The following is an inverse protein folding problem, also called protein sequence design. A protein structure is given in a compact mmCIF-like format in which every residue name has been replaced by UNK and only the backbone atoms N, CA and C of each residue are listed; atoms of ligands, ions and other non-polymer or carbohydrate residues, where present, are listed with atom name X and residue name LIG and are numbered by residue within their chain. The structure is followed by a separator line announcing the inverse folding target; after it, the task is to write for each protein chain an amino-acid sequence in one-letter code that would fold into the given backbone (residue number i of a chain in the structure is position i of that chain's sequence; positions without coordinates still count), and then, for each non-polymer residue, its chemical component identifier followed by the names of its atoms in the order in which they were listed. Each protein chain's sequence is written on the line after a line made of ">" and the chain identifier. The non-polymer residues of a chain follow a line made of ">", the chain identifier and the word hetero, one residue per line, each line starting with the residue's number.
data_IF_139403055108
#
_entry.id   IF_139403055108
#
_cell.length_a   1.000
_cell.length_b   1.000
_cell.length_c   1.000
_cell.angle_alpha   90.00
_cell.angle_beta   90.00
_cell.angle_gamma   90.00
#
_symmetry.space_group_name_H-M   'P 1'
#
loop_
_entity.id
_entity.type
_entity.pdbx_description
1 polymer ?
#
# COMPACT_ATOMS: atom_id res chain seq x y z
N UNK A 1 -6.03 -10.20 -9.76
CA UNK A 1 -5.37 -9.41 -8.69
C UNK A 1 -4.23 -8.78 -9.08
N UNK A 2 -3.79 -7.50 -8.12
CA UNK A 2 -2.82 -6.67 -8.40
C UNK A 2 -1.75 -7.44 -7.66
N UNK A 3 -0.72 -7.45 -8.38
CA UNK A 3 0.79 -8.25 -7.78
C UNK A 3 1.74 -7.41 -7.27
N UNK A 4 1.65 -7.18 -6.10
CA UNK A 4 3.28 -6.30 -5.55
C UNK A 4 4.41 -7.28 -5.81
N UNK A 5 5.27 -7.14 -6.85
CA UNK A 5 6.45 -8.39 -6.95
C UNK A 5 7.19 -7.18 -7.80
N UNK A 6 8.45 -7.88 -8.06
CA UNK A 6 9.78 -7.33 -8.75
C UNK A 6 9.23 -6.72 -10.36
N UNK A 7 7.99 -6.93 -11.08
CA UNK A 7 7.73 -6.63 -11.92
C UNK A 7 7.40 -4.64 -11.62
N UNK A 8 6.16 -4.92 -10.62
CA UNK A 8 5.65 -3.77 -10.80
C UNK A 8 6.70 -3.00 -9.82
N UNK A 9 8.02 -3.44 -9.20
CA UNK A 9 9.22 -2.38 -9.08
C UNK A 9 9.78 -1.69 -10.43
N UNK A 10 9.97 -2.52 -11.37
CA UNK A 10 10.88 -2.36 -12.96
C UNK A 10 9.90 -1.50 -13.68
N UNK A 11 8.52 -1.61 -13.26
CA UNK A 11 7.31 -0.81 -14.20
C UNK A 11 7.21 0.92 -13.18
N UNK A 12 7.73 1.00 -11.94
CA UNK A 12 7.80 2.03 -11.03
C UNK A 12 9.41 2.77 -11.71
N UNK A 13 10.31 2.20 -11.84
CA UNK A 13 11.25 2.82 -12.29
C UNK A 13 12.32 2.38 -11.31
N UNK A 14 12.35 1.70 -9.98
CA UNK A 14 12.64 1.23 -8.84
C UNK A 14 13.64 -0.61 -9.27
N UNK A 15 13.76 -0.91 -10.84
CA UNK A 15 13.96 -1.98 -10.93
C UNK A 15 15.89 -2.27 -10.78
N UNK A 16 16.50 -1.04 -10.59
CA UNK A 16 17.76 -0.86 -10.11
C UNK A 16 18.07 -1.16 -9.36
N UNK A 17 17.14 -1.57 -7.88
CA UNK A 17 17.68 -1.52 -6.36
C UNK A 17 17.89 -2.91 -6.27
N UNK A 18 18.88 -2.97 -5.05
CA UNK A 18 19.53 -4.19 -4.76
C UNK A 18 18.17 -4.94 -3.93
N UNK A 19 18.62 -6.38 -4.12
CA UNK A 19 17.16 -7.41 -3.77
C UNK A 19 17.15 -7.05 -2.39
N UNK A 20 17.57 -6.71 -1.80
CA UNK A 20 17.18 -6.10 0.18
C UNK A 20 16.01 -5.11 -0.02
N UNK A 21 16.56 -3.98 -0.71
CA UNK A 21 16.15 -2.69 -0.60
C UNK A 21 14.66 -3.24 -1.46
N UNK A 22 14.40 -3.76 -2.83
CA UNK A 22 13.38 -3.99 -2.96
C UNK A 22 12.54 -4.83 -2.03
N UNK A 23 13.02 -6.09 -1.29
CA UNK A 23 12.22 -6.41 -0.80
C UNK A 23 11.57 -5.58 0.53
N UNK A 24 12.42 -4.63 0.97
CA UNK A 24 12.06 -3.74 1.76
C UNK A 24 10.97 -2.33 1.13
N UNK A 25 11.15 -2.30 -0.46
CA UNK A 25 10.56 -1.34 -0.79
C UNK A 25 9.04 -2.47 -0.83
N UNK A 26 8.74 -3.48 -1.75
CA UNK A 26 7.61 -4.06 -1.45
C UNK A 26 7.06 -3.88 -0.22
N UNK A 27 7.49 -4.38 0.46
CA UNK A 27 7.15 -4.36 2.10
C UNK A 27 6.62 -3.06 3.05
N UNK A 28 6.60 -2.23 2.68
CA UNK A 28 6.53 -0.57 2.41
C UNK A 28 5.22 0.13 1.88
N UNK A 29 5.57 -0.03 0.45
CA UNK A 29 4.52 -0.32 -0.63
C UNK A 29 3.03 -0.90 -0.01
N UNK A 30 3.03 -2.15 0.46
CA UNK A 30 1.83 -3.49 0.90
C UNK A 30 1.26 -2.86 2.08
N UNK A 31 2.69 -2.04 3.24
CA UNK A 31 1.70 -1.42 4.57
C UNK A 31 0.99 -0.23 4.17
N UNK A 32 1.73 0.56 3.20
CA UNK A 32 1.42 1.89 2.66
C UNK A 32 -0.41 2.05 2.45
N UNK A 33 -0.50 1.07 1.32
CA UNK A 33 -1.39 0.47 0.72
C UNK A 33 -2.69 0.43 2.19
N UNK A 34 -2.05 -0.70 2.68
CA UNK A 34 -3.18 -1.10 3.67
C UNK A 34 -3.25 0.17 4.26
N UNK A 35 -2.77 0.99 4.88
CA UNK A 35 -3.28 2.04 5.79
C UNK A 35 -4.26 2.88 4.82
N UNK A 36 -3.57 3.61 4.05
CA UNK A 36 -4.21 4.15 2.92
C UNK A 36 -5.72 4.03 2.72
N UNK A 37 -5.63 2.80 2.19
CA UNK A 37 -7.39 1.46 2.03
C UNK A 37 -7.95 1.85 3.02
N UNK A 38 -7.20 1.52 4.43
CA UNK A 38 -7.93 1.45 5.58
C UNK A 38 -8.50 2.74 6.03
N UNK A 39 -8.05 4.11 5.94
CA UNK A 39 -8.60 5.29 6.03
C UNK A 39 -9.78 5.49 5.19
N UNK A 40 -9.23 5.32 3.93
CA UNK A 40 -10.40 5.84 2.49
C UNK A 40 -11.82 4.96 2.53
N UNK A 41 -11.78 3.63 3.40
CA UNK A 41 -12.84 3.35 3.58
C UNK A 41 -13.34 3.52 5.21
N UNK A 42 -12.42 3.67 5.72
CA UNK A 42 -13.24 3.95 7.32
C UNK A 42 -14.10 5.44 6.85
N UNK A 43 -13.10 6.90 6.46
CA UNK A 43 -13.94 7.77 6.16
C UNK A 43 -15.35 8.15 5.70
N UNK A 44 -15.41 6.24 4.89
CA UNK A 44 -16.85 6.40 4.13
C UNK A 44 -18.30 5.58 5.39
N UNK A 45 -17.13 4.76 6.19
CA UNK A 45 -17.94 4.17 6.94
C UNK A 45 -18.42 4.71 8.14
N UNK A 46 -19.72 4.42 8.34
CA UNK A 46 -20.35 4.91 9.93
C UNK A 46 -19.35 4.40 11.38
N UNK A 47 -19.95 4.73 12.42
CA UNK A 47 -19.15 4.54 13.70
C UNK A 47 -19.10 2.78 14.22
N UNK A 48 -20.50 2.22 13.74
CA UNK A 48 -21.08 1.13 13.75
C UNK A 48 -20.03 0.18 13.11
N UNK A 49 -20.44 0.92 12.04
CA UNK A 49 -19.57 0.10 10.95
C UNK A 49 -17.94 -0.15 10.83
N UNK A 50 -17.39 1.01 11.33
CA UNK A 50 -15.92 0.86 11.81
C UNK A 50 -15.81 -0.50 13.30
N UNK A 51 -17.19 -0.37 14.02
CA UNK A 51 -16.55 -1.19 15.13
C UNK A 51 -16.99 -2.50 14.67
N UNK A 52 -17.54 -2.70 13.61
CA UNK A 52 -17.84 -4.22 13.25
C UNK A 52 -16.50 -4.78 12.08
N UNK A 53 -16.08 -3.57 11.51
CA UNK A 53 -14.83 -4.23 10.70
C UNK A 53 -13.46 -4.20 11.97
N UNK A 54 -13.35 -3.48 12.68
CA UNK A 54 -12.29 -3.70 13.87
C UNK A 54 -12.47 -4.99 14.24
N UNK A 55 -13.74 -5.35 14.54
CA UNK A 55 -13.83 -6.92 15.35
C UNK A 55 -13.44 -7.82 14.36
N UNK A 56 -13.18 -7.69 12.93
CA UNK A 56 -12.52 -8.74 12.36
C UNK A 56 -11.00 -8.72 12.24
N UNK A 57 -10.55 -7.41 12.05
CA UNK A 57 -9.14 -7.04 12.74
C UNK A 57 -8.55 -7.53 13.80
N UNK A 58 -9.04 -7.97 14.68
CA UNK A 58 -8.73 -8.01 16.22
C UNK A 58 -8.87 -9.28 16.13
N UNK A 59 -9.62 -10.03 15.75
CA UNK A 59 -10.06 -11.56 15.71
C UNK A 59 -8.56 -12.38 14.49
N UNK A 60 -7.72 -11.64 13.87
CA UNK A 60 -6.90 -11.81 12.46
C UNK A 60 -8.24 -12.98 11.57
N UNK A 61 -9.52 -12.76 11.06
CA UNK A 61 -10.20 -13.20 10.33
C UNK A 61 -10.02 -11.62 9.46
N UNK A 62 -9.44 -12.43 8.36
CA UNK A 62 -9.24 -11.41 6.99
C UNK A 62 -10.64 -12.08 6.01
N UNK A 63 -10.60 -12.96 6.30
CA UNK A 63 -12.20 -13.60 5.61
C UNK A 63 -13.14 -13.05 5.16
N UNK A 64 -13.28 -12.66 6.84
CA UNK A 64 -14.84 -12.34 7.08
C UNK A 64 -14.71 -10.81 7.08
N UNK A 65 -14.06 -10.09 7.35
CA UNK A 65 -13.36 -8.61 6.53
C UNK A 65 -13.51 -8.51 5.34
N UNK A 66 -12.90 -9.38 4.51
CA UNK A 66 -13.37 -9.27 2.76
C UNK A 66 -14.71 -9.40 2.57
N UNK A 67 -15.22 -10.66 3.53
CA UNK A 67 -16.78 -10.38 3.24
C UNK A 67 -17.79 -9.89 3.19
N UNK A 68 -17.36 -9.06 4.58
CA UNK A 68 -18.07 -8.15 4.82
C UNK A 68 -17.44 -6.69 4.12
N UNK A 69 -16.52 -6.68 3.52
CA UNK A 69 -16.42 -5.31 2.62
C UNK A 69 -16.87 -5.70 1.11
N UNK A 70 -17.21 -6.95 0.76
CA UNK A 70 -17.84 -7.02 -0.23
C UNK A 70 -19.28 -6.86 -0.30
N UNK A 71 -20.06 -7.19 1.00
CA UNK A 71 -20.92 -7.03 1.50
C UNK A 71 -21.80 -5.07 1.54
N UNK A 72 -20.74 -4.71 1.92
CA UNK A 72 -21.45 -3.73 2.68
C UNK A 72 -20.68 -1.99 2.14
N UNK A 73 -19.69 -2.62 1.25
CA UNK A 73 -18.63 -1.68 0.98
C UNK A 73 -18.39 -2.04 -0.41
N UNK A 74 -19.26 -2.53 -1.43
CA UNK A 74 -19.41 -3.00 -2.76
C UNK A 74 -18.15 -2.48 -4.15
N UNK A 75 -17.83 -1.36 -3.31
CA UNK A 75 -16.86 0.09 -4.03
C UNK A 75 -15.32 -0.24 -3.79
N UNK A 76 -15.06 -1.27 -2.46
CA UNK A 76 -13.57 -1.25 -1.84
C UNK A 76 -12.70 -1.68 -2.61
N UNK A 77 -12.86 -2.52 -3.98
CA UNK A 77 -12.48 -2.93 -4.49
C UNK A 77 -11.90 -1.82 -5.44
N UNK A 78 -12.62 -1.11 -5.87
CA UNK A 78 -12.27 0.75 -6.28
C UNK A 78 -11.46 1.29 -5.69
N UNK A 79 -11.55 1.63 -4.71
CA UNK A 79 -10.71 2.60 -3.77
C UNK A 79 -9.78 1.70 -3.71
N UNK A 80 -9.54 0.05 -3.54
CA UNK A 80 -7.90 -0.44 -3.31
C UNK A 80 -7.33 -0.50 -4.74
N UNK A 81 -7.91 0.40 -6.06
CA UNK A 81 -7.41 0.03 -7.17
C UNK A 81 -6.94 1.64 -7.19
N UNK A 82 -7.94 2.43 -6.92
CA UNK A 82 -7.49 3.72 -6.78
C UNK A 82 -6.37 4.50 -6.17
N UNK A 83 -6.23 3.98 -4.80
CA UNK A 83 -5.46 4.03 -4.30
C UNK A 83 -4.20 3.13 -4.30
N UNK A 84 -4.26 2.37 -4.70
CA UNK A 84 -2.82 1.41 -5.74
C UNK A 84 -2.77 2.23 -6.91
N UNK A 85 -3.13 3.09 -7.34
CA UNK A 85 -2.55 3.78 -8.94
C UNK A 85 -2.42 5.11 -8.48
N UNK A 86 -2.64 5.45 -7.58
CA UNK A 86 -2.29 7.45 -6.82
C UNK A 86 -1.08 6.74 -5.82
N UNK A 87 -0.64 5.89 -5.11
CA UNK A 87 0.66 5.14 -4.29
C UNK A 87 1.69 4.88 -6.01
N UNK A 88 1.65 4.19 -6.79
CA UNK A 88 2.20 4.07 -8.17
C UNK A 88 2.79 5.33 -8.39
N UNK A 89 2.01 6.41 -8.72
CA UNK A 89 1.89 7.32 -9.50
C UNK A 89 3.45 8.26 -8.67
N UNK A 90 2.64 8.15 -7.31
CA UNK A 90 4.05 8.76 -6.14
C UNK A 90 5.34 8.53 -5.65
N UNK A 91 5.28 7.05 -6.17
CA UNK A 91 6.71 6.51 -5.87
C UNK A 91 6.94 6.57 -7.29
N UNK A 92 6.82 6.27 -8.76
CA UNK A 92 7.74 6.29 -10.10
C UNK A 92 7.87 8.26 -9.52
N UNK A 93 6.86 9.16 -9.30
CA UNK A 93 7.56 10.26 -9.18
C UNK A 93 8.88 10.59 -8.55
N UNK A 94 8.96 9.85 -7.41
CA UNK A 94 10.29 10.00 -6.77
C UNK A 94 11.08 8.67 -6.45
N UNK A 95 11.06 8.06 -7.81
CA UNK A 95 11.77 6.37 -7.84
C UNK A 95 13.31 7.22 -8.33
N UNK A 96 13.63 8.39 -9.02
CA UNK A 96 15.18 8.12 -8.86
C UNK A 96 15.39 9.64 -7.69
N UNK A 97 14.70 9.87 -7.02
CA UNK A 97 15.55 10.10 -5.53
C UNK A 97 16.03 9.12 -4.93
N UNK A 98 14.76 7.87 -5.10
CA UNK A 98 14.70 6.84 -4.00
C UNK A 98 16.09 5.57 -4.53
N UNK A 99 16.43 5.71 -5.62
CA UNK A 99 17.36 4.64 -6.42
C UNK A 99 19.02 5.69 -5.94
N UNK A 100 18.63 7.21 -6.28
CA UNK A 100 20.14 8.27 -5.60
C UNK A 100 20.17 7.64 -3.84
N UNK A 101 19.32 7.81 -3.79
CA UNK A 101 19.16 7.38 -1.94
C UNK A 101 20.33 6.15 -1.40
N UNK A 102 19.65 4.74 -2.04
CA UNK A 102 19.89 3.49 -2.30
C UNK A 102 21.58 3.44 -2.74
N UNK A 103 21.69 4.39 -3.63
CA UNK A 103 23.36 4.34 -4.01
C UNK A 103 24.37 4.89 -3.10
N UNK A 104 24.15 5.69 -2.13
CA UNK A 104 24.70 6.63 -1.43
C UNK A 104 24.22 6.54 0.09
N UNK A 105 25.13 5.34 0.91
CA UNK A 105 24.53 5.14 2.08
C UNK A 105 25.65 6.16 3.28
N UNK A 106 25.92 7.08 2.66
CA UNK A 106 26.53 8.27 3.18
C UNK A 106 26.15 9.39 2.86
N UNK A 107 24.78 9.96 2.93
CA UNK A 107 24.47 11.38 2.92
C UNK A 107 23.72 11.74 3.90
N UNK A 108 23.78 12.32 5.02
CA UNK A 108 22.83 12.80 6.04
C UNK A 108 22.13 13.71 4.75
N UNK A 109 20.48 13.49 5.14
CA UNK A 109 19.64 14.51 4.83
C UNK A 109 19.83 15.71 5.24
N UNK A 110 20.93 16.70 3.96
CA UNK A 110 20.60 17.97 4.99
C UNK A 110 19.46 18.87 4.24
N UNK A 111 18.70 19.25 5.77
CA UNK A 111 18.07 20.43 5.87
C UNK A 111 18.75 21.16 5.95
#
# INVERSE_FOLDING_TARGET
>A
MFKLDDNLLKELGLGSLPAEEKNKMLAHIYETLEMRVGMKLAEQMTNNQLDEFEAFIDKNDEAGALQWLETNFPKYKQVVAEELEKLKTEIKQSAPQIIAASQDPQQPAAN
#
